data_IF_052185427641
#
_entry.id   IF_052185427641
#
_cell.length_a   1.000
_cell.length_b   1.000
_cell.length_c   1.000
_cell.angle_alpha   90.00
_cell.angle_beta   90.00
_cell.angle_gamma   90.00
#
_symmetry.space_group_name_H-M   'P 1'
#
loop_
_entity.id
_entity.type
_entity.pdbx_description
1 polymer ?
#
# COMPACT_ATOMS: atom_id res chain seq x y z
N UNK A 1 -13.77 15.84 15.50
CA UNK A 1 -12.65 17.21 15.62
C UNK A 1 -10.86 17.15 15.54
N UNK A 2 -10.08 17.06 14.33
CA UNK A 2 -8.86 16.52 14.48
C UNK A 2 -8.29 17.55 15.44
N UNK A 3 -7.50 17.45 16.34
CA UNK A 3 -6.67 18.27 17.29
C UNK A 3 -5.44 19.17 16.00
N UNK A 4 -5.37 20.54 16.31
CA UNK A 4 -4.42 20.97 15.69
C UNK A 4 -3.33 21.22 16.12
N UNK A 5 -1.85 20.96 15.06
CA UNK A 5 -0.76 20.69 15.69
C UNK A 5 -0.12 22.12 16.27
N UNK A 6 0.82 21.55 16.89
CA UNK A 6 1.83 23.27 17.41
C UNK A 6 1.86 23.92 16.51
N UNK A 7 2.57 25.23 16.75
CA UNK A 7 2.71 25.96 15.12
C UNK A 7 3.64 26.91 15.87
N UNK A 8 4.76 27.22 15.41
CA UNK A 8 5.45 27.16 14.05
C UNK A 8 5.32 25.41 13.43
N UNK A 9 5.03 24.98 12.60
CA UNK A 9 5.32 23.57 12.18
C UNK A 9 6.06 23.22 10.90
N UNK A 10 7.26 22.82 11.29
CA UNK A 10 7.95 21.98 10.15
C UNK A 10 7.24 21.10 9.64
N UNK A 11 6.90 20.87 8.24
CA UNK A 11 6.07 20.04 7.33
C UNK A 11 7.27 19.36 6.42
N UNK A 12 7.80 18.12 6.55
CA UNK A 12 8.95 17.17 5.68
C UNK A 12 8.30 16.22 5.46
N UNK A 13 8.24 16.22 3.80
CA UNK A 13 7.97 14.42 3.47
C UNK A 13 9.12 14.58 2.12
N UNK A 14 9.20 13.45 1.40
CA UNK A 14 9.88 12.75 0.23
C UNK A 14 9.19 12.40 -0.60
N UNK A 15 8.09 11.23 0.01
CA UNK A 15 7.49 10.21 -0.83
C UNK A 15 5.18 11.04 -0.37
N UNK A 16 4.91 10.66 -1.59
CA UNK A 16 3.90 11.22 -1.29
C UNK A 16 2.31 10.98 -0.70
N UNK A 17 2.64 9.44 -0.19
CA UNK A 17 1.85 9.15 0.73
C UNK A 17 1.85 9.30 2.31
N UNK A 18 2.67 9.57 2.97
CA UNK A 18 2.87 10.48 4.32
C UNK A 18 2.10 11.72 3.91
N UNK A 19 2.67 12.21 2.99
CA UNK A 19 1.98 13.38 2.95
C UNK A 19 0.83 13.55 2.29
N UNK A 20 -0.32 12.66 1.44
CA UNK A 20 -1.76 12.43 1.62
C UNK A 20 -2.73 12.13 2.23
N UNK A 21 -1.58 11.69 3.65
CA UNK A 21 -2.49 11.40 5.10
C UNK A 21 -2.44 13.03 5.81
N UNK A 22 -1.11 13.39 5.74
CA UNK A 22 -1.19 14.34 6.34
C UNK A 22 -1.63 15.61 5.93
N UNK A 23 -1.97 15.70 4.84
CA UNK A 23 -2.54 16.95 4.16
C UNK A 23 -4.11 17.48 4.60
N UNK A 24 -5.15 16.11 4.49
CA UNK A 24 -6.44 16.10 4.83
C UNK A 24 -6.75 16.68 6.64
N UNK A 25 -5.61 16.19 7.54
CA UNK A 25 -5.51 16.26 8.83
C UNK A 25 -5.08 17.74 9.15
N UNK A 26 -4.47 18.55 8.53
CA UNK A 26 -3.95 20.12 8.64
C UNK A 26 -5.01 21.06 8.25
N UNK A 27 -5.05 22.07 9.37
CA UNK A 27 -5.95 23.54 8.74
C UNK A 27 -4.57 24.11 8.40
N UNK A 28 -4.03 24.57 7.10
CA UNK A 28 -2.97 25.57 6.73
C UNK A 28 -3.34 26.94 6.90
N UNK A 29 -5.17 27.36 7.20
CA UNK A 29 -5.42 28.54 7.21
C UNK A 29 -4.83 28.92 8.93
N UNK A 30 -4.59 28.07 10.19
CA UNK A 30 -4.97 28.32 11.35
C UNK A 30 -3.38 27.69 11.56
N UNK A 31 -2.15 27.25 11.33
CA UNK A 31 -1.57 26.49 11.38
C UNK A 31 -0.20 27.86 10.79
N UNK A 32 0.49 28.26 11.23
CA UNK A 32 2.04 28.30 10.69
C UNK A 32 2.98 27.70 9.89
N UNK A 33 2.98 26.90 8.95
CA UNK A 33 4.07 25.66 8.11
C UNK A 33 4.78 26.28 7.21
N UNK A 34 5.74 25.50 7.33
CA UNK A 34 6.60 25.33 6.74
C UNK A 34 7.24 24.35 5.73
N UNK A 35 6.83 24.04 4.83
CA UNK A 35 7.21 22.82 4.12
C UNK A 35 8.28 22.36 3.41
N UNK A 36 9.69 21.50 3.92
CA UNK A 36 10.47 21.44 2.79
C UNK A 36 10.24 19.83 2.03
N UNK A 37 9.27 19.92 1.29
CA UNK A 37 9.29 18.75 0.14
C UNK A 37 10.43 18.19 -0.92
N UNK A 38 10.35 17.38 -1.10
CA UNK A 38 10.82 16.83 -2.16
C UNK A 38 10.52 15.42 -2.73
N UNK A 39 11.16 14.54 -3.81
CA UNK A 39 9.88 13.70 -4.78
C UNK A 39 8.73 14.05 -5.05
N UNK A 40 8.20 12.42 -5.02
CA UNK A 40 6.55 12.19 -5.27
C UNK A 40 5.59 13.65 -4.54
N UNK A 41 5.88 14.06 -3.19
CA UNK A 41 5.52 14.54 -1.88
C UNK A 41 5.45 16.45 -2.75
N UNK A 42 6.23 16.96 -3.52
CA UNK A 42 6.66 17.66 -3.49
C UNK A 42 5.90 17.86 -4.87
N UNK A 43 5.98 17.29 -6.04
CA UNK A 43 4.79 17.26 -7.06
C UNK A 43 3.44 17.67 -6.73
N UNK A 44 3.11 16.96 -5.66
CA UNK A 44 1.91 16.32 -5.26
C UNK A 44 1.08 17.75 -4.39
N UNK A 45 2.38 18.45 -4.02
CA UNK A 45 1.89 19.66 -2.95
C UNK A 45 1.57 21.03 -4.18
N UNK A 46 2.80 20.88 -5.06
CA UNK A 46 2.53 22.04 -6.30
C UNK A 46 1.06 21.86 -7.22
N UNK A 47 0.96 20.68 -7.46
CA UNK A 47 -0.55 20.57 -8.02
C UNK A 47 -2.22 21.20 -7.27
N UNK A 48 -1.11 21.08 -5.94
CA UNK A 48 -3.11 21.98 -5.41
C UNK A 48 -2.53 22.91 -4.37
N UNK A 49 -1.04 23.36 -3.97
CA UNK A 49 -1.30 24.41 -3.36
C UNK A 49 0.14 25.41 -4.24
N UNK A 50 0.45 25.21 -5.70
CA UNK A 50 1.67 25.67 -5.61
C UNK A 50 3.10 25.92 -5.10
N UNK A 51 3.60 27.21 -5.08
CA UNK A 51 4.84 27.21 -4.03
C UNK A 51 4.88 28.04 -3.01
N UNK A 52 3.04 27.85 -2.25
CA UNK A 52 2.99 28.54 -1.04
C UNK A 52 3.21 27.28 -0.11
N UNK A 53 3.94 28.41 0.72
CA UNK A 53 4.47 27.84 2.22
C UNK A 53 5.74 26.62 2.18
N UNK A 54 6.23 26.99 1.02
CA UNK A 54 7.68 25.79 0.10
C UNK A 54 8.79 27.01 1.11
N UNK A 55 9.67 25.81 1.66
CA UNK A 55 10.90 26.43 2.05
C UNK A 55 11.91 25.40 1.37
N UNK A 56 13.08 26.02 1.23
CA UNK A 56 14.18 25.86 0.09
C UNK A 56 15.32 24.46 0.72
N UNK A 57 15.08 24.47 2.10
CA UNK A 57 16.22 23.21 2.76
C UNK A 57 15.10 22.55 3.98
N UNK A 58 15.69 22.22 5.10
CA UNK A 58 15.68 21.54 6.24
C UNK A 58 15.64 22.33 7.25
N UNK A 59 17.09 23.52 7.52
CA UNK A 59 17.19 24.91 7.75
C UNK A 59 16.24 25.33 8.29
N UNK A 60 15.86 26.02 7.02
CA UNK A 60 14.42 27.09 6.69
C UNK A 60 13.07 26.46 7.48
N UNK A 61 12.92 25.04 7.09
CA UNK A 61 11.83 24.25 8.02
C UNK A 61 11.85 24.39 9.22
N UNK A 62 12.78 24.10 9.85
CA UNK A 62 13.05 23.88 11.42
C UNK A 62 13.22 25.02 12.01
N UNK A 63 13.55 26.23 11.48
CA UNK A 63 14.07 27.64 11.62
C UNK A 63 12.44 28.35 12.64
N UNK A 64 12.34 28.40 14.06
CA UNK A 64 11.07 28.75 14.94
C UNK A 64 10.08 27.96 15.17
N UNK A 65 10.79 26.95 14.39
CA UNK A 65 9.46 25.77 13.94
C UNK A 65 9.17 25.30 16.02
N UNK A 66 8.04 24.83 16.50
CA UNK A 66 7.80 23.73 17.67
C UNK A 66 7.88 22.67 17.12
N UNK A 67 7.52 22.17 15.87
CA UNK A 67 6.79 20.64 16.15
C UNK A 67 7.44 20.39 14.82
N UNK A 68 7.75 18.97 14.77
CA UNK A 68 8.00 18.78 12.69
C UNK A 68 6.87 17.67 12.80
N UNK A 69 5.99 17.74 12.08
CA UNK A 69 5.56 16.43 11.02
C UNK A 69 6.14 16.16 10.17
N UNK A 70 6.73 14.54 9.72
CA UNK A 70 7.73 14.00 8.45
C UNK A 70 6.86 12.69 8.27
N UNK A 71 7.34 12.74 6.93
CA UNK A 71 6.99 11.29 6.57
C UNK A 71 8.07 10.27 7.07
N UNK A 72 7.86 8.93 6.79
CA UNK A 72 9.18 7.86 6.92
C UNK A 72 8.91 6.73 5.67
N UNK A 73 9.97 7.49 5.16
CA UNK A 73 10.35 6.59 4.09
C UNK A 73 11.54 5.84 4.31
N UNK A 74 11.91 4.84 3.60
CA UNK A 74 13.02 3.65 3.14
C UNK A 74 13.89 3.71 1.98
N UNK A 75 15.13 4.30 2.18
CA UNK A 75 16.29 3.87 1.26
C UNK A 75 17.48 5.06 1.47
N UNK A 76 18.39 4.94 0.34
CA UNK A 76 19.64 5.49 0.57
C UNK A 76 19.04 6.85 -0.32
N UNK A 77 20.12 7.86 0.30
CA UNK A 77 20.20 9.47 -0.62
C UNK A 77 19.30 10.52 -0.19
N UNK A 78 18.33 10.36 -1.19
CA UNK A 78 17.19 10.94 -1.14
C UNK A 78 15.82 11.20 -0.22
N UNK A 79 15.78 9.66 0.24
CA UNK A 79 14.83 9.16 1.10
C UNK A 79 15.40 9.18 2.80
N UNK A 80 16.28 10.28 2.68
CA UNK A 80 17.42 10.50 4.37
C UNK A 80 16.63 11.64 4.67
N UNK A 81 15.84 12.30 3.66
CA UNK A 81 15.35 13.68 3.82
C UNK A 81 14.37 13.67 5.59
N UNK A 82 13.53 12.81 5.69
CA UNK A 82 12.48 12.77 6.48
C UNK A 82 13.49 12.22 7.89
N UNK A 83 14.86 11.38 7.31
CA UNK A 83 15.27 10.91 8.79
C UNK A 83 16.29 11.87 9.52
N UNK A 84 17.01 12.91 8.16
CA UNK A 84 17.67 13.53 8.91
C UNK A 84 17.11 14.99 9.40
N UNK A 85 15.45 15.21 8.95
CA UNK A 85 14.58 16.12 9.77
C UNK A 85 14.28 15.50 11.37
N UNK A 86 14.42 14.19 11.61
CA UNK A 86 13.94 14.07 12.77
C UNK A 86 15.48 13.70 13.66
N UNK A 87 16.50 13.51 12.90
CA UNK A 87 17.74 14.08 13.70
C UNK A 87 17.83 15.20 13.74
N UNK A 88 17.65 16.38 13.14
CA UNK A 88 17.89 17.66 12.81
C UNK A 88 16.79 18.24 14.05
N UNK A 89 15.40 18.08 14.14
CA UNK A 89 14.43 18.23 15.12
C UNK A 89 15.06 17.74 16.92
N UNK A 90 15.39 16.91 16.75
CA UNK A 90 15.85 15.89 18.16
C UNK A 90 17.15 17.00 18.67
N UNK A 91 18.22 17.44 17.61
CA UNK A 91 19.28 18.50 17.99
C UNK A 91 18.94 19.68 18.61
N UNK A 92 17.46 20.18 18.08
CA UNK A 92 16.94 21.58 18.06
C UNK A 92 15.70 21.52 19.50
N UNK A 93 15.49 20.31 20.08
CA UNK A 93 14.94 19.99 21.39
C UNK A 93 13.35 20.04 20.57
N UNK A 94 13.00 19.73 19.45
CA UNK A 94 11.32 20.07 18.72
C UNK A 94 10.49 18.97 18.92
N UNK A 95 9.30 18.80 19.35
CA UNK A 95 8.79 17.86 19.14
C UNK A 95 8.76 17.07 17.91
N UNK A 96 8.73 16.05 17.79
CA UNK A 96 8.90 15.01 16.47
C UNK A 96 8.02 14.23 16.19
N UNK A 97 7.05 14.45 15.46
CA UNK A 97 6.21 12.75 14.98
C UNK A 97 6.44 12.26 13.80
N UNK A 98 6.19 11.02 13.57
CA UNK A 98 6.60 10.37 12.37
C UNK A 98 5.21 9.94 11.64
N UNK A 99 4.33 9.65 10.17
CA UNK A 99 3.16 9.44 9.79
C UNK A 99 3.89 7.85 8.94
N UNK A 100 3.07 6.58 9.38
CA UNK A 100 3.58 5.77 8.71
C UNK A 100 2.29 5.38 7.99
N UNK A 101 2.92 5.85 6.34
CA UNK A 101 1.83 5.39 5.25
C UNK A 101 1.66 4.05 5.07
N UNK A 102 2.49 3.07 5.41
CA UNK A 102 2.37 1.52 5.16
C UNK A 102 2.14 0.92 6.01
N UNK A 103 2.66 -0.31 5.82
CA UNK A 103 2.24 -1.90 6.62
C UNK A 103 3.50 -2.60 6.79
N UNK A 104 4.70 -2.04 6.16
CA UNK A 104 5.99 -3.06 5.88
C UNK A 104 7.24 -2.14 6.74
N UNK A 105 8.32 -2.92 7.06
CA UNK A 105 9.44 -2.60 7.75
C UNK A 105 9.75 -1.64 8.97
N UNK A 106 8.79 -1.38 9.34
CA UNK A 106 8.52 0.07 10.48
C UNK A 106 9.73 0.08 11.48
N UNK A 107 10.83 -0.60 12.02
CA UNK A 107 11.52 -0.56 12.55
C UNK A 107 13.03 -0.22 11.73
N UNK A 108 12.91 -0.26 10.38
CA UNK A 108 13.77 -0.07 9.37
C UNK A 108 13.89 1.67 8.97
N UNK A 109 12.57 1.65 8.68
CA UNK A 109 12.17 3.21 8.34
C UNK A 109 12.57 4.30 9.32
N UNK A 110 13.56 3.81 10.53
CA UNK A 110 13.66 4.52 11.23
C UNK A 110 15.16 4.69 11.70
N UNK A 111 16.15 3.48 10.87
CA UNK A 111 17.00 2.98 11.21
C UNK A 111 17.98 3.94 9.86
N UNK A 112 19.16 4.10 10.12
CA UNK A 112 20.40 4.77 9.15
C UNK A 112 21.53 3.69 9.41
N UNK A 113 22.20 3.25 8.81
CA UNK A 113 23.72 3.03 8.85
C UNK A 113 23.91 2.52 10.41
N UNK A 114 23.65 1.89 10.91
CA UNK A 114 23.26 1.17 12.12
C UNK A 114 22.63 1.98 13.41
N UNK A 115 22.66 3.53 12.98
CA UNK A 115 21.93 4.41 13.86
C UNK A 115 20.52 4.29 13.99
N UNK A 116 19.59 4.12 14.95
CA UNK A 116 18.35 4.46 15.42
C UNK A 116 17.32 5.95 15.93
N UNK A 117 16.86 6.72 14.70
CA UNK A 117 15.94 7.96 15.69
C UNK A 117 14.84 7.56 15.28
N UNK A 118 13.83 7.05 16.34
CA UNK A 118 12.43 7.53 16.73
C UNK A 118 11.96 8.82 16.74
N UNK A 119 10.90 9.24 16.23
CA UNK A 119 9.91 10.08 16.34
C UNK A 119 9.95 10.42 18.22
N UNK A 120 9.30 11.62 18.58
CA UNK A 120 8.22 11.55 19.87
C UNK A 120 7.17 10.73 19.85
N UNK A 121 6.52 11.07 18.76
CA UNK A 121 5.30 10.31 18.44
C UNK A 121 4.64 9.83 17.03
N UNK A 122 4.01 8.74 16.85
CA UNK A 122 4.02 7.84 15.71
C UNK A 122 2.34 8.16 15.19
N UNK A 123 2.04 8.88 14.08
CA UNK A 123 0.48 8.68 13.45
C UNK A 123 0.78 7.96 12.25
N UNK A 124 -0.73 6.93 12.52
CA UNK A 124 -1.60 6.28 11.43
C UNK A 124 -2.87 6.12 11.02
N UNK A 125 -2.78 6.02 10.00
CA UNK A 125 -4.54 5.90 9.77
C UNK A 125 -4.97 4.57 9.39
N UNK A 126 -4.84 3.70 10.11
CA UNK A 126 -5.66 2.09 10.79
C UNK A 126 -4.89 1.36 11.35
N UNK A 127 -6.45 0.43 11.93
CA UNK A 127 -6.43 0.01 12.90
C UNK A 127 -5.31 -0.83 12.90
N UNK A 128 -4.69 -1.68 11.57
CA UNK A 128 -3.97 -2.62 11.67
C UNK A 128 -2.40 -1.72 11.89
N UNK A 129 -2.25 -0.51 11.12
CA UNK A 129 -0.87 0.00 11.29
C UNK A 129 -1.05 0.75 12.92
N UNK A 130 -2.11 0.98 13.40
CA UNK A 130 -1.94 1.18 14.86
C UNK A 130 -1.15 -0.50 15.39
N UNK A 131 -1.72 -0.98 15.35
CA UNK A 131 -1.42 -2.73 16.23
C UNK A 131 -0.08 -2.89 16.05
N UNK A 132 0.23 -3.03 14.36
CA UNK A 132 1.73 -3.19 14.25
C UNK A 132 2.55 -2.00 14.38
N UNK A 133 2.29 -0.98 14.53
CA UNK A 133 3.35 0.54 15.16
C UNK A 133 3.17 -0.14 16.57
N UNK A 134 2.27 -0.10 17.80
CA UNK A 134 2.21 -0.28 19.01
C UNK A 134 3.24 -1.23 19.63
N UNK A 135 3.16 -2.93 18.50
CA UNK A 135 4.10 -4.00 18.46
C UNK A 135 5.60 -3.99 18.52
N UNK A 136 5.73 -3.59 16.92
CA UNK A 136 7.18 -2.83 16.82
C UNK A 136 7.90 -2.15 18.12
N UNK A 137 6.98 -0.68 18.54
CA UNK A 137 7.49 0.01 19.20
C UNK A 137 6.90 0.01 20.54
N UNK A 138 6.94 -0.76 21.56
CA UNK A 138 6.81 -0.61 23.36
C UNK A 138 6.97 0.70 23.40
N UNK A 139 6.09 1.64 24.16
CA UNK A 139 6.24 2.46 24.85
C UNK A 139 6.38 4.08 24.22
N UNK A 140 6.60 4.09 22.69
CA UNK A 140 6.30 4.89 21.66
C UNK A 140 4.61 5.27 21.82
N UNK A 141 4.47 6.58 21.94
CA UNK A 141 3.50 6.94 21.27
C UNK A 141 2.50 7.21 20.50
N UNK A 142 1.47 6.07 19.66
CA UNK A 142 1.51 6.38 18.82
C UNK A 142 -0.62 6.49 18.76
N UNK A 143 -0.84 7.47 17.56
CA UNK A 143 -2.04 8.27 17.73
C UNK A 143 -3.14 7.50 16.33
N UNK A 144 -3.65 6.71 16.41
CA UNK A 144 -4.77 6.30 15.38
C UNK A 144 -5.54 7.80 14.88
N UNK A 145 -5.60 8.18 13.35
CA UNK A 145 -5.66 9.52 12.69
C UNK A 145 -6.86 8.53 11.74
N UNK A 146 -7.90 9.35 11.17
CA UNK A 146 -8.79 8.64 10.03
C UNK A 146 -8.18 9.04 8.82
N UNK A 147 -8.26 7.33 8.21
CA UNK A 147 -7.47 7.57 6.72
C UNK A 147 -8.85 8.41 5.89
N UNK A 148 -8.78 9.97 5.67
CA UNK A 148 -9.30 10.82 4.94
C UNK A 148 -8.86 10.58 3.46
N UNK A 149 -7.64 9.90 3.34
CA UNK A 149 -7.10 10.20 1.68
C UNK A 149 -8.11 8.79 1.44
N UNK A 150 -7.89 7.61 1.61
CA UNK A 150 -8.88 6.12 1.56
C UNK A 150 -9.98 6.64 1.52
N UNK A 151 -10.19 7.14 2.20
CA UNK A 151 -12.03 7.84 2.78
C UNK A 151 -12.03 8.31 1.45
N UNK A 152 -11.68 9.67 1.39
CA UNK A 152 -12.02 10.47 -0.50
C UNK A 152 -11.91 9.24 -2.15
N UNK A 153 -10.93 8.72 -1.44
CA UNK A 153 -10.67 7.65 -3.06
C UNK A 153 -12.00 6.33 -2.84
N UNK A 154 -12.19 6.10 -1.73
CA UNK A 154 -13.41 4.96 -1.92
C UNK A 154 -14.82 6.23 -2.07
N UNK A 155 -15.47 6.90 -1.47
CA UNK A 155 -16.06 8.12 -1.95
C UNK A 155 -16.29 8.46 -3.09
N UNK A 156 -14.95 8.38 -4.17
CA UNK A 156 -15.64 8.39 -5.66
C UNK A 156 -15.65 7.49 -6.78
N UNK A 157 -15.42 6.02 -6.15
CA UNK A 157 -15.56 4.72 -6.74
C UNK A 157 -17.15 4.11 -6.27
N UNK A 158 -17.41 3.98 -7.58
CA UNK A 158 -19.03 3.45 -8.08
C UNK A 158 -19.12 2.34 -6.73
N UNK A 159 -20.66 1.88 -6.64
CA UNK A 159 -20.91 1.04 -5.31
C UNK A 159 -20.21 -0.45 -6.27
N UNK A 160 -19.70 -2.03 -5.29
CA UNK A 160 -19.49 -2.84 -5.77
C UNK A 160 -20.00 -3.74 -6.66
N UNK A 161 -20.05 -3.90 -7.65
CA UNK A 161 -20.77 -5.29 -8.70
C UNK A 161 -21.45 -5.89 -7.71
N UNK A 162 -22.29 -6.41 -8.30
CA UNK A 162 -22.26 -8.12 -7.83
C UNK A 162 -21.45 -9.23 -7.85
N UNK A 163 -20.74 -9.72 -7.41
CA UNK A 163 -19.60 -10.96 -7.42
C UNK A 163 -20.47 -12.20 -8.32
N UNK A 164 -21.47 -12.58 -8.23
CA UNK A 164 -21.77 -13.26 -8.74
C UNK A 164 -22.41 -13.13 -10.20
N UNK A 165 -22.47 -11.88 -10.67
CA UNK A 165 -22.88 -11.24 -11.69
C UNK A 165 -22.00 -10.83 -12.70
N UNK A 166 -21.10 -10.66 -12.09
CA UNK A 166 -19.65 -9.78 -12.56
C UNK A 166 -18.41 -10.48 -12.44
N UNK A 167 -18.36 -11.61 -13.00
CA UNK A 167 -16.94 -12.66 -12.50
C UNK A 167 -15.68 -12.17 -12.46
N UNK A 168 -15.24 -10.97 -13.61
CA UNK A 168 -14.34 -10.11 -14.06
C UNK A 168 -13.52 -10.17 -13.22
N UNK A 169 -12.25 -10.48 -13.28
CA UNK A 169 -11.23 -10.15 -11.62
C UNK A 169 -10.04 -8.95 -12.75
N UNK A 170 -10.05 -7.85 -11.83
CA UNK A 170 -9.13 -7.37 -12.53
C UNK A 170 -7.45 -7.66 -11.59
N UNK A 171 -6.34 -7.97 -12.40
CA UNK A 171 -5.11 -8.45 -12.17
C UNK A 171 -4.13 -7.51 -11.97
N UNK A 172 -3.68 -7.09 -10.77
CA UNK A 172 -2.85 -5.78 -10.36
C UNK A 172 -1.15 -7.36 -9.63
N UNK A 173 -0.20 -7.06 -11.00
CA UNK A 173 0.95 -7.98 -10.52
C UNK A 173 1.92 -6.98 -10.46
N UNK A 174 2.79 -7.19 -9.48
CA UNK A 174 4.28 -6.45 -9.26
C UNK A 174 5.43 -6.98 -9.43
N UNK A 175 6.19 -6.16 -10.25
CA UNK A 175 7.24 -6.48 -10.79
C UNK A 175 8.43 -7.22 -9.45
N UNK A 176 8.11 -8.35 -9.02
CA UNK A 176 9.02 -8.92 -7.67
C UNK A 176 9.96 -9.96 -8.49
N UNK A 177 9.94 -10.36 -9.96
CA UNK A 177 11.05 -10.96 -10.69
C UNK A 177 11.38 -12.60 -10.11
N UNK A 178 12.61 -12.82 -9.67
CA UNK A 178 13.09 -14.10 -9.31
C UNK A 178 12.87 -14.33 -7.75
N UNK A 179 12.24 -13.63 -6.74
CA UNK A 179 12.57 -13.49 -5.47
C UNK A 179 11.38 -14.83 -4.64
N UNK A 180 10.84 -15.85 -5.80
CA UNK A 180 10.04 -17.05 -4.70
C UNK A 180 11.32 -17.89 -5.33
N UNK A 181 12.31 -17.35 -6.52
CA UNK A 181 12.66 -18.89 -7.34
C UNK A 181 12.03 -19.54 -8.83
N UNK A 182 12.35 -20.52 -9.01
CA UNK A 182 11.59 -21.31 -9.44
C UNK A 182 12.21 -20.92 -11.46
N UNK A 183 11.85 -21.00 -12.10
CA UNK A 183 11.72 -20.97 -13.96
C UNK A 183 11.15 -19.20 -14.13
N UNK A 184 10.40 -19.23 -13.48
CA UNK A 184 9.13 -18.07 -14.20
C UNK A 184 9.07 -17.21 -12.65
N UNK A 185 9.18 -15.71 -13.32
CA UNK A 185 9.23 -14.05 -11.97
C UNK A 185 7.71 -14.57 -11.37
N UNK A 186 8.30 -14.42 -10.14
CA UNK A 186 7.04 -14.14 -9.18
C UNK A 186 5.77 -14.38 -9.17
N UNK A 187 5.62 -13.10 -10.37
CA UNK A 187 4.56 -12.14 -10.58
C UNK A 187 3.40 -13.22 -11.74
N UNK A 188 4.25 -14.01 -12.31
CA UNK A 188 3.84 -14.55 -13.46
C UNK A 188 3.22 -16.32 -12.63
N UNK A 189 3.79 -16.54 -11.52
CA UNK A 189 3.94 -17.77 -10.90
C UNK A 189 2.21 -17.39 -10.00
N UNK A 190 2.08 -16.44 -9.30
CA UNK A 190 1.35 -15.69 -8.96
C UNK A 190 -0.07 -16.13 -10.08
N UNK A 191 -0.12 -15.44 -10.94
CA UNK A 191 -1.24 -15.63 -11.79
C UNK A 191 -1.64 -16.87 -12.58
N UNK A 192 -0.51 -17.68 -12.58
CA UNK A 192 -0.30 -18.70 -12.93
C UNK A 192 -1.48 -19.82 -11.82
N UNK A 193 -1.15 -19.43 -10.36
CA UNK A 193 -1.65 -19.89 -9.16
C UNK A 193 -3.19 -19.93 -9.35
N UNK A 194 -3.34 -18.33 -9.75
CA UNK A 194 -4.67 -18.01 -9.20
C UNK A 194 -5.47 -19.22 -10.96
N UNK A 195 -5.05 -18.98 -11.99
CA UNK A 195 -5.72 -19.74 -12.67
C UNK A 195 -6.09 -21.25 -12.46
N UNK A 196 -5.23 -21.81 -12.03
CA UNK A 196 -4.90 -23.23 -11.37
C UNK A 196 -6.14 -22.89 -10.00
N UNK A 197 -6.30 -22.30 -9.48
CA UNK A 197 -7.19 -22.61 -8.12
C UNK A 197 -8.36 -21.50 -8.08
N UNK A 198 -8.95 -20.81 -9.20
CA UNK A 198 -9.84 -19.46 -9.77
C UNK A 198 -11.41 -20.24 -8.71
N UNK A 199 -11.25 -21.73 -9.49
CA UNK A 199 -13.19 -22.42 -8.82
C UNK A 199 -12.89 -22.35 -7.70
N UNK A 200 -11.96 -22.10 -6.32
CA UNK A 200 -11.67 -21.88 -4.67
C UNK A 200 -12.45 -20.67 -4.29
N UNK A 201 -12.32 -19.81 -5.63
CA UNK A 201 -13.26 -18.86 -5.10
C UNK A 201 -14.52 -18.66 -5.45
N UNK A 202 -15.00 -19.47 -6.33
CA UNK A 202 -16.62 -19.72 -6.81
C UNK A 202 -16.39 -19.02 -7.81
N UNK A 203 -15.17 -18.37 -8.78
CA UNK A 203 -14.99 -18.44 -10.26
C UNK A 203 -14.93 -19.85 -11.22
N UNK A 204 -15.86 -19.58 -12.42
CA UNK A 204 -15.53 -20.25 -13.23
C UNK A 204 -14.95 -20.41 -14.54
N UNK A 205 -14.62 -21.38 -15.21
CA UNK A 205 -13.78 -21.31 -16.63
C UNK A 205 -15.26 -20.83 -17.63
N UNK A 206 -14.92 -20.67 -18.86
CA UNK A 206 -13.31 -19.22 -19.25
C UNK A 206 -13.29 -18.10 -18.18
N UNK A 207 -12.37 -18.00 -17.54
CA UNK A 207 -12.10 -16.66 -16.81
C UNK A 207 -12.03 -15.53 -17.71
N UNK A 208 -12.47 -14.63 -17.05
CA UNK A 208 -12.41 -13.29 -17.26
C UNK A 208 -11.60 -12.30 -16.59
N UNK A 209 -10.26 -12.63 -17.30
CA UNK A 209 -9.20 -11.52 -16.58
C UNK A 209 -8.96 -10.07 -17.66
N UNK A 210 -8.55 -8.91 -16.29
CA UNK A 210 -8.00 -8.02 -17.56
C UNK A 210 -6.68 -7.47 -16.44
N UNK A 211 -5.69 -7.66 -16.86
CA UNK A 211 -4.65 -7.54 -16.51
C UNK A 211 -4.19 -5.72 -16.42
N UNK A 212 -4.11 -5.54 -15.74
CA UNK A 212 -3.15 -3.93 -15.82
C UNK A 212 -1.55 -4.41 -15.06
N UNK A 213 -1.12 -3.76 -16.23
CA UNK A 213 0.13 -3.82 -15.88
C UNK A 213 1.05 -3.03 -14.87
N UNK A 214 2.03 -2.89 -14.32
CA UNK A 214 2.68 -2.06 -13.29
C UNK A 214 3.05 -0.58 -14.11
N UNK A 215 3.45 0.41 -13.51
CA UNK A 215 4.22 1.39 -14.46
C UNK A 215 5.64 1.53 -14.69
N UNK A 216 6.10 0.12 -14.38
CA UNK A 216 7.59 0.17 -14.46
C UNK A 216 7.68 -1.51 -15.58
N UNK A 217 6.69 -1.70 -15.46
CA UNK A 217 6.30 -3.07 -16.92
C UNK A 217 6.81 -2.10 -18.46
N UNK A 218 7.88 -2.57 -19.07
CA UNK A 218 7.69 -2.03 -20.36
C UNK A 218 6.72 -2.62 -21.67
N UNK A 219 6.55 -1.88 -22.22
CA UNK A 219 5.61 -2.10 -23.36
C UNK A 219 5.41 -3.54 -23.91
N UNK A 220 4.19 -4.36 -23.48
CA UNK A 220 4.70 -5.57 -24.33
C UNK A 220 4.86 -6.92 -23.21
N UNK A 221 5.24 -6.33 -22.30
CA UNK A 221 5.88 -7.59 -21.28
C UNK A 221 5.27 -8.35 -20.79
N UNK A 222 3.76 -8.87 -21.11
CA UNK A 222 2.73 -9.47 -20.80
C UNK A 222 2.54 -10.23 -21.90
N UNK A 223 2.88 -10.29 -22.90
CA UNK A 223 2.52 -10.90 -24.56
C UNK A 223 2.60 -12.21 -24.19
N UNK A 224 3.68 -12.53 -24.10
CA UNK A 224 3.85 -13.80 -23.88
C UNK A 224 3.04 -14.81 -23.03
N UNK A 225 2.38 -13.99 -21.66
CA UNK A 225 2.02 -15.24 -21.12
C UNK A 225 0.28 -15.14 -21.00
N UNK A 226 -0.17 -13.63 -22.10
CA UNK A 226 -1.41 -13.88 -22.44
C UNK A 226 -1.79 -14.81 -23.49
N UNK A 227 -0.85 -14.70 -24.70
CA UNK A 227 -0.60 -15.90 -25.77
C UNK A 227 -0.77 -17.58 -25.20
N UNK A 228 0.00 -17.47 -24.43
CA UNK A 228 0.19 -18.97 -23.53
C UNK A 228 -1.44 -19.33 -22.99
N UNK A 229 -2.30 -18.47 -22.46
CA UNK A 229 -3.59 -18.83 -22.07
C UNK A 229 -4.25 -18.41 -22.94
N UNK A 230 -4.45 -17.93 -24.15
CA UNK A 230 -5.49 -17.51 -25.43
C UNK A 230 -6.39 -18.54 -25.82
N UNK A 231 -7.54 -18.85 -25.64
CA UNK A 231 -8.36 -19.50 -26.04
C UNK A 231 -8.98 -20.72 -24.74
N UNK A 232 -8.47 -20.59 -23.79
CA UNK A 232 -8.92 -21.40 -22.05
C UNK A 232 -9.35 -20.28 -21.67
N UNK A 233 -9.12 -18.98 -22.00
CA UNK A 233 -9.30 -18.04 -20.83
C UNK A 233 -10.10 -16.25 -21.36
N UNK A 234 -10.56 -15.57 -21.29
CA UNK A 234 -10.71 -14.43 -21.80
C UNK A 234 -10.21 -13.58 -20.87
N UNK A 235 -8.94 -13.00 -21.79
CA UNK A 235 -7.55 -12.28 -21.02
C UNK A 235 -7.22 -11.14 -22.14
N UNK A 236 -7.07 -9.75 -21.13
CA UNK A 236 -6.92 -8.68 -21.87
C UNK A 236 -6.46 -7.72 -21.04
N UNK A 237 -5.40 -6.83 -21.49
CA UNK A 237 -5.04 -5.57 -20.68
C UNK A 237 -5.62 -4.87 -20.52
N UNK A 238 -5.78 -4.30 -19.57
CA UNK A 238 -6.76 -3.24 -19.42
C UNK A 238 -6.61 -1.84 -19.38
N UNK A 239 -7.29 -1.69 -20.13
CA UNK A 239 -6.82 0.19 -20.47
C UNK A 239 -7.89 1.68 -20.18
N UNK A 240 -8.53 1.07 -19.44
CA UNK A 240 -8.95 1.73 -18.50
C UNK A 240 -7.53 3.38 -17.79
N UNK A 241 -8.19 4.04 -17.91
CA UNK A 241 -7.58 5.71 -18.11
C UNK A 241 -7.06 5.51 -16.60
N UNK A 242 -7.48 5.23 -15.53
CA UNK A 242 -7.37 5.28 -14.03
C UNK A 242 -7.81 3.68 -13.51
N UNK A 243 -7.01 3.92 -12.27
CA UNK A 243 -6.80 2.52 -11.73
C UNK A 243 -8.49 2.49 -10.58
N UNK A 244 -9.08 3.59 -10.60
CA UNK A 244 -10.34 3.72 -10.08
C UNK A 244 -11.10 3.50 -11.27
N UNK A 245 -11.20 4.25 -11.95
CA UNK A 245 -12.14 3.19 -13.19
C UNK A 245 -11.77 1.96 -13.58
N UNK A 246 -10.45 1.35 -13.60
CA UNK A 246 -10.25 -0.05 -13.38
C UNK A 246 -11.12 -0.90 -12.07
N UNK A 247 -11.21 -0.75 -10.98
CA UNK A 247 -11.53 -1.08 -9.75
C UNK A 247 -13.60 -1.00 -9.75
N UNK A 248 -13.72 0.04 -10.43
CA UNK A 248 -15.65 0.45 -10.36
C UNK A 248 -16.08 -0.71 -11.24
N UNK A 249 -15.19 -1.33 -12.37
CA UNK A 249 -16.07 -1.88 -13.60
C UNK A 249 -16.17 -3.18 -13.41
N UNK A 250 -15.06 -3.67 -11.98
CA UNK A 250 -14.95 -5.00 -11.47
C UNK A 250 -15.54 -5.34 -9.91
N UNK A 251 -16.03 -6.81 -9.47
CA UNK A 251 -16.45 -7.00 -8.59
C UNK A 251 -15.09 -7.76 -7.45
N UNK A 252 -14.53 -8.12 -8.24
CA UNK A 252 -12.91 -9.10 -7.90
C UNK A 252 -11.78 -8.33 -8.40
N UNK A 253 -10.86 -7.74 -7.33
CA UNK A 253 -9.34 -7.30 -7.60
C UNK A 253 -8.66 -8.09 -6.92
N UNK A 254 -7.36 -8.93 -8.05
CA UNK A 254 -6.77 -10.00 -7.30
C UNK A 254 -5.10 -9.20 -7.45
N UNK A 255 -3.98 -9.49 -6.78
CA UNK A 255 -3.10 -9.03 -7.00
C UNK A 255 -1.92 -9.53 -5.85
N UNK A 256 -0.61 -8.81 -6.06
CA UNK A 256 0.39 -8.61 -4.78
C UNK A 256 0.06 -7.63 -4.01
N UNK A 257 1.41 -7.39 -3.35
CA UNK A 257 1.42 -6.25 -2.14
C UNK A 257 1.42 -4.92 -2.40
N UNK A 258 -0.01 -4.84 -3.03
CA UNK A 258 -0.24 -3.14 -3.41
C UNK A 258 -0.92 -2.13 -2.37
N UNK A 259 -1.23 -1.03 -2.29
CA UNK A 259 -1.77 -0.39 -1.88
C UNK A 259 -3.65 -0.38 -2.34
N UNK A 260 -3.18 -0.86 -3.89
CA UNK A 260 -4.61 -0.96 -4.35
C UNK A 260 -5.22 -2.01 -4.02
N UNK A 261 -4.47 -3.02 -3.93
CA UNK A 261 -5.75 -3.64 -2.88
C UNK A 261 -6.74 -3.61 -1.58
N UNK A 262 -5.78 -2.80 -0.88
CA UNK A 262 -6.90 -2.05 -0.09
C UNK A 262 -7.41 -0.92 -0.27
N UNK A 263 -7.49 -0.12 -1.27
CA UNK A 263 -8.22 0.49 -1.55
C UNK A 263 -9.61 -0.60 -2.43
N UNK A 264 -9.40 -1.21 -2.86
CA UNK A 264 -10.20 -2.22 -3.61
C UNK A 264 -11.43 -2.67 -2.45
N UNK A 265 -10.15 -3.51 -1.13
CA UNK A 265 -11.29 -3.98 -0.20
C UNK A 265 -12.20 -3.21 0.31
N UNK A 266 -11.23 -1.94 0.73
CA UNK A 266 -12.15 -0.91 1.48
C UNK A 266 -13.79 -0.37 0.32
N UNK A 267 -13.13 -0.76 -0.70
CA UNK A 267 -14.81 0.21 -1.42
C UNK A 267 -15.73 -1.55 -1.67
N UNK A 268 -15.55 -2.34 -0.91
CA UNK A 268 -16.37 -3.75 -1.00
C UNK A 268 -15.79 -4.54 -2.15
N UNK A 269 -14.98 -4.31 -2.99
CA UNK A 269 -14.50 -5.48 -4.40
C UNK A 269 -14.10 -6.81 -2.52
N UNK A 270 -14.01 -7.90 -3.67
CA UNK A 270 -13.62 -8.81 -3.70
C UNK A 270 -11.75 -9.24 -3.96
N UNK A 271 -10.88 -8.15 -2.66
CA UNK A 271 -9.80 -8.15 -3.13
C UNK A 271 -9.39 -9.72 -2.60
N UNK A 272 -8.37 -10.17 -3.60
CA UNK A 272 -7.52 -10.98 -3.39
C UNK A 272 -6.04 -10.93 -3.28
N UNK A 273 -5.36 -11.46 -2.34
CA UNK A 273 -3.81 -12.28 -2.42
C UNK A 273 -3.30 -13.01 -2.93
N UNK A 274 -2.40 -12.67 -4.31
CA UNK A 274 -1.81 -14.16 -5.05
C UNK A 274 -1.02 -14.96 -4.36
N UNK A 275 -0.20 -14.43 -3.49
CA UNK A 275 0.88 -15.04 -3.14
C UNK A 275 0.83 -16.85 -2.58
N UNK A 276 1.56 -17.53 -3.31
CA UNK A 276 1.32 -19.28 -3.57
C UNK A 276 1.80 -19.51 -2.41
N UNK A 277 1.62 -21.23 -1.63
CA UNK A 277 2.04 -21.49 -0.54
C UNK A 277 3.47 -21.08 -0.52
N UNK A 278 3.96 -21.79 -1.91
CA UNK A 278 5.61 -21.66 -1.59
C UNK A 278 6.36 -19.86 -1.54
N UNK A 279 5.50 -18.65 -1.98
CA UNK A 279 6.14 -17.68 -1.86
C UNK A 279 5.61 -17.17 0.12
N UNK A 280 6.33 -16.10 0.54
CA UNK A 280 5.89 -15.35 1.61
C UNK A 280 4.98 -14.92 1.52
N UNK A 281 3.86 -14.90 2.58
CA UNK A 281 2.68 -14.36 3.02
C UNK A 281 3.14 -12.60 2.88
N UNK A 282 1.31 -13.04 1.83
CA UNK A 282 1.21 -11.04 1.86
C UNK A 282 1.03 -10.30 3.15
N UNK A 283 1.87 -9.52 3.19
CA UNK A 283 2.16 -8.48 4.54
C UNK A 283 0.91 -7.35 4.68
N UNK A 284 0.07 -7.74 3.75
CA UNK A 284 -1.14 -6.54 3.90
C UNK A 284 -1.88 -7.26 5.16
N UNK A 285 -1.93 -6.15 6.04
CA UNK A 285 -2.77 -6.78 7.12
C UNK A 285 -4.21 -6.81 7.31
N UNK A 286 -4.99 -6.12 6.29
CA UNK A 286 -6.67 -5.54 6.19
C UNK A 286 -7.22 -7.03 6.55
N UNK A 287 -8.15 -7.12 7.30
CA UNK A 287 -9.14 -8.17 8.23
C UNK A 287 -10.13 -8.38 6.45
N UNK A 288 -10.17 -9.56 6.39
CA UNK A 288 -11.22 -9.45 4.91
C UNK A 288 -10.36 -9.93 3.89
N UNK A 289 -9.15 -9.26 3.32
CA UNK A 289 -8.27 -9.79 2.26
C UNK A 289 -8.80 -11.28 2.11
N UNK A 290 -9.06 -12.15 1.02
CA UNK A 290 -8.95 -12.91 1.12
C UNK A 290 -7.55 -13.63 0.35
N UNK A 291 -7.08 -14.36 1.40
CA UNK A 291 -5.80 -15.17 0.61
C UNK A 291 -5.80 -16.52 -0.30
N UNK A 292 -5.38 -16.55 -1.59
CA UNK A 292 -5.76 -17.70 -2.24
C UNK A 292 -5.13 -18.99 -1.79
N UNK A 293 -3.63 -18.51 -1.18
CA UNK A 293 -3.17 -19.63 -0.43
C UNK A 293 -3.79 -20.78 0.88
N UNK A 294 -4.70 -19.98 1.12
CA UNK A 294 -5.45 -20.40 2.91
C UNK A 294 -7.25 -21.59 1.81
N UNK A 295 -7.34 -21.00 0.93
CA UNK A 295 -8.35 -21.23 -0.02
C UNK A 295 -7.65 -22.75 -0.68
N UNK A 296 -6.49 -23.02 -0.80
CA UNK A 296 -5.75 -24.13 -1.74
C UNK A 296 -5.46 -25.23 -0.41
N UNK A 297 -5.23 -24.70 0.93
CA UNK A 297 -4.86 -25.96 1.94
C UNK A 297 -5.74 -26.51 2.41
N UNK A 298 -7.12 -25.67 3.04
CA UNK A 298 -7.91 -26.42 3.38
C UNK A 298 -8.46 -27.75 2.65
N UNK A 299 -8.75 -27.86 1.49
CA UNK A 299 -9.67 -28.66 0.82
C UNK A 299 -8.17 -29.96 0.60
N UNK A 300 -7.05 -29.54 0.63
CA UNK A 300 -5.68 -30.66 0.38
C UNK A 300 -5.66 -31.33 1.55
N UNK A 301 -5.92 -30.63 2.85
CA UNK A 301 -6.38 -31.67 3.89
C UNK A 301 -7.36 -31.79 4.41
N UNK A 302 -8.35 -32.04 4.05
CA UNK A 302 -9.54 -32.72 4.09
C UNK A 302 -9.14 -33.53 3.16
N UNK A 303 -9.02 -33.86 1.92
CA UNK A 303 -8.96 -34.96 1.03
C UNK A 303 -7.95 -35.94 1.71
N UNK A 304 -6.81 -35.35 2.17
CA UNK A 304 -6.07 -36.38 2.82
C UNK A 304 -6.51 -36.98 4.67
N UNK A 305 -7.08 -36.26 4.88
CA UNK A 305 -7.66 -36.63 5.97
C UNK A 305 -8.94 -38.12 5.41
N UNK A 306 -9.70 -37.54 4.57
CA UNK A 306 -10.60 -38.64 4.04
C UNK A 306 -10.26 -39.49 3.56
N UNK A 307 -8.89 -39.74 3.14
CA UNK A 307 -7.62 -40.81 2.31
C UNK A 307 -7.18 -41.74 3.29
N UNK A 308 -6.59 -40.93 4.51
CA UNK A 308 -6.16 -41.70 5.68
C UNK A 308 -7.44 -42.45 6.53
N UNK A 309 -8.80 -42.13 6.08
CA UNK A 309 -9.66 -42.84 6.85
C UNK A 309 -10.37 -44.43 5.88
N UNK A 310 -9.71 -44.72 5.00
CA UNK A 310 -9.76 -45.81 4.07
C UNK A 310 -8.57 -46.73 4.06
N UNK A 311 -8.50 -47.38 5.39
CA UNK A 311 -7.92 -49.17 4.92
C UNK A 311 -8.40 -49.69 6.21
N UNK A 312 -8.46 -51.03 6.08
CA UNK A 312 -9.56 -51.64 7.19
C UNK A 312 -8.39 -52.28 7.81
#
# INVERSE_FOLDING_TARGET
>A
MTATPASPLALVCHDAGPLALLLPWLDLTRVRVRACLRGPALQHWRERMGDKLLVQDLEAALDGAVMLLSGAGIGPDARDLEHRARLAAAALGLHSVAVLDHWIDYAARFTRQGASRLPDELWVADAEAYALARATFPGLPVRLRPNLHLQAQVQRLAPAPDAQRHPAVLLLPEPIGMAWGGRLPGEEQALNYLIAHAHRLGLQAPLQLRLRPHDHDPPGRWNAWLNAHRGEHELAIDVAPTLAEAIDAVAWVAGLESPALVLAHAAGRRAVCLQPPWAPRSRLPQRGLLHLRDLADRTDRARLRDAGTAAP
#
